data_IF_679487140187
#
_entry.id   IF_679487140187
#
_cell.length_a   1.000
_cell.length_b   1.000
_cell.length_c   1.000
_cell.angle_alpha   90.00
_cell.angle_beta   90.00
_cell.angle_gamma   90.00
#
_symmetry.space_group_name_H-M   'P 1'
#
loop_
_entity.id
_entity.type
_entity.pdbx_description
1 polymer ?
#
# COMPACT_ATOMS: atom_id res chain seq x y z
N UNK A 1 2.01 28.97 -19.19
CA UNK A 1 2.10 27.22 -19.54
C UNK A 1 1.36 26.78 -18.52
N UNK A 2 0.63 26.09 -19.49
CA UNK A 2 -0.18 25.11 -17.89
C UNK A 2 0.71 23.72 -17.50
N UNK A 3 0.79 24.77 -15.83
CA UNK A 3 1.36 23.87 -14.77
C UNK A 3 1.12 22.33 -15.02
N UNK A 4 0.05 21.99 -15.03
CA UNK A 4 -0.84 20.58 -15.04
C UNK A 4 -1.46 20.06 -16.13
N UNK A 5 -0.74 18.50 -17.10
CA UNK A 5 -1.78 18.32 -18.25
C UNK A 5 -1.95 16.82 -18.05
N UNK A 6 -2.96 16.08 -18.63
CA UNK A 6 -3.43 14.96 -18.56
C UNK A 6 -3.96 14.45 -19.91
N UNK A 7 -3.88 13.02 -19.81
CA UNK A 7 -4.31 12.28 -21.33
C UNK A 7 -4.42 11.11 -20.67
N UNK A 8 -6.13 10.65 -20.92
CA UNK A 8 -6.78 9.49 -21.23
C UNK A 8 -6.13 8.90 -21.59
N UNK A 9 -5.54 7.06 -21.20
CA UNK A 9 -4.95 6.13 -21.99
C UNK A 9 -6.16 5.17 -22.25
N UNK A 10 -6.93 5.20 -21.20
CA UNK A 10 -7.38 4.50 -20.94
C UNK A 10 -9.08 4.45 -20.16
N UNK A 11 -10.43 3.75 -20.10
CA UNK A 11 -11.28 4.09 -19.07
C UNK A 11 -10.39 3.72 -17.59
N UNK A 12 -9.53 3.11 -17.51
CA UNK A 12 -8.57 2.92 -16.21
C UNK A 12 -7.81 3.54 -16.00
N UNK A 13 -7.28 4.30 -16.85
CA UNK A 13 -5.72 4.72 -16.69
C UNK A 13 -5.46 6.14 -17.43
N UNK A 14 -4.97 6.86 -16.61
CA UNK A 14 -4.87 8.42 -17.31
C UNK A 14 -3.72 8.76 -16.77
N UNK A 15 -2.57 9.55 -17.79
CA UNK A 15 -1.36 9.85 -17.57
C UNK A 15 -1.69 11.37 -17.58
N UNK A 16 -0.18 11.75 -16.48
CA UNK A 16 -0.08 12.55 -16.03
C UNK A 16 0.62 13.37 -16.45
N UNK A 17 0.98 14.90 -16.45
CA UNK A 17 2.21 15.78 -16.40
C UNK A 17 1.96 16.90 -15.82
N UNK A 18 3.16 17.49 -14.55
CA UNK A 18 2.77 18.06 -13.63
C UNK A 18 4.37 19.01 -13.57
N UNK A 19 4.22 20.22 -13.43
CA UNK A 19 5.07 21.43 -13.24
C UNK A 19 5.73 21.25 -12.11
N UNK A 20 6.95 20.83 -11.44
CA UNK A 20 7.58 21.09 -10.10
C UNK A 20 8.60 22.00 -10.27
N UNK A 21 8.44 23.41 -9.44
CA UNK A 21 9.76 23.76 -9.33
C UNK A 21 10.62 23.94 -11.02
N UNK A 22 9.55 24.09 -12.05
CA UNK A 22 10.22 24.72 -13.57
C UNK A 22 10.72 23.16 -14.10
N UNK A 23 9.99 21.97 -13.66
CA UNK A 23 11.01 20.68 -14.19
C UNK A 23 9.34 19.84 -14.25
N UNK A 24 9.22 19.15 -15.33
CA UNK A 24 8.14 18.10 -15.54
C UNK A 24 7.97 16.79 -15.24
N UNK A 25 7.29 16.64 -14.31
CA UNK A 25 7.51 15.08 -13.83
C UNK A 25 6.14 14.27 -14.30
N UNK A 26 6.30 12.64 -14.60
CA UNK A 26 4.98 12.36 -15.17
C UNK A 26 4.65 11.02 -14.24
N UNK A 27 3.21 10.88 -14.42
CA UNK A 27 2.67 10.14 -13.50
C UNK A 27 1.11 9.22 -13.86
N UNK A 28 1.56 8.30 -13.90
CA UNK A 28 -0.31 7.54 -14.01
C UNK A 28 -1.00 7.11 -13.03
N UNK A 29 -1.87 7.49 -13.25
CA UNK A 29 -3.01 7.44 -12.32
C UNK A 29 -4.12 6.23 -13.02
N UNK A 30 -3.55 4.82 -12.16
CA UNK A 30 -4.49 3.79 -13.18
C UNK A 30 -5.32 3.10 -11.75
N UNK A 31 -6.47 2.22 -11.95
CA UNK A 31 -7.19 1.81 -11.25
C UNK A 31 -7.15 0.17 -11.48
N UNK A 32 -6.56 -0.10 -9.97
CA UNK A 32 -6.43 -1.46 -9.49
C UNK A 32 -8.09 -2.07 -9.02
N UNK A 33 -7.50 -3.24 -7.51
CA UNK A 33 -8.69 -3.89 -7.17
C UNK A 33 -9.06 -3.42 -6.25
N UNK A 34 -8.70 -2.68 -5.10
CA UNK A 34 -8.65 -1.65 -4.52
C UNK A 34 -8.86 -0.17 -4.27
N UNK A 35 -8.42 0.33 -5.48
CA UNK A 35 -8.77 1.74 -6.00
C UNK A 35 -8.25 2.50 -7.23
N UNK A 36 -7.91 3.97 -7.05
CA UNK A 36 -7.05 4.62 -8.33
C UNK A 36 -5.42 4.61 -7.58
N UNK A 37 -4.50 4.26 -7.96
CA UNK A 37 -3.21 4.44 -8.00
C UNK A 37 -2.45 5.35 -8.52
N UNK A 38 -1.91 6.31 -8.09
CA UNK A 38 -1.33 7.18 -8.29
C UNK A 38 0.62 6.54 -8.77
N UNK A 39 1.40 6.49 -9.47
CA UNK A 39 2.62 6.22 -10.03
C UNK A 39 3.52 6.91 -10.22
N UNK A 40 4.82 7.52 -10.02
CA UNK A 40 5.30 8.00 -10.80
C UNK A 40 6.22 7.42 -11.86
N UNK A 41 6.00 7.54 -13.05
CA UNK A 41 6.87 6.83 -14.43
C UNK A 41 8.18 7.19 -14.32
N UNK A 42 8.78 9.07 -13.81
CA UNK A 42 9.90 9.11 -13.90
C UNK A 42 10.91 8.42 -13.00
N UNK A 43 12.13 7.85 -13.40
CA UNK A 43 13.35 7.25 -12.89
C UNK A 43 13.99 7.83 -11.84
N UNK A 44 14.02 9.12 -11.76
CA UNK A 44 14.40 10.26 -10.63
C UNK A 44 13.62 10.42 -10.00
N UNK A 45 12.27 10.51 -9.46
CA UNK A 45 11.34 10.36 -8.38
C UNK A 45 11.20 9.04 -8.12
N UNK A 46 11.01 7.90 -8.22
CA UNK A 46 11.69 6.19 -8.41
C UNK A 46 12.68 6.35 -7.61
N UNK A 47 14.22 7.12 -8.07
CA UNK A 47 15.02 6.74 -6.86
C UNK A 47 14.61 7.66 -6.10
N UNK A 48 14.03 8.99 -5.99
CA UNK A 48 14.50 9.76 -5.12
C UNK A 48 13.07 9.83 -4.38
N UNK A 49 12.56 8.64 -3.58
CA UNK A 49 11.31 9.06 -2.92
C UNK A 49 10.86 10.11 -2.21
N UNK A 50 11.86 11.07 -1.08
CA UNK A 50 11.64 11.75 -0.70
C UNK A 50 10.84 13.41 -1.39
N UNK A 51 11.92 12.83 -2.66
CA UNK A 51 11.32 14.48 -3.51
C UNK A 51 9.85 13.64 -4.38
N UNK A 52 9.67 12.65 -4.39
CA UNK A 52 8.24 12.02 -4.97
C UNK A 52 7.28 12.49 -4.14
N UNK A 53 7.46 12.41 -2.51
CA UNK A 53 6.44 12.63 -1.81
C UNK A 53 5.94 14.02 -1.82
N UNK A 54 7.29 14.86 -1.82
CA UNK A 54 6.96 16.29 -2.47
C UNK A 54 6.42 17.19 -3.13
N UNK A 55 6.14 16.35 -4.64
CA UNK A 55 6.40 16.53 -5.83
C UNK A 55 4.12 16.04 -5.63
N UNK A 56 4.31 14.75 -5.10
CA UNK A 56 2.62 14.42 -5.43
C UNK A 56 1.79 14.85 -4.06
N UNK A 57 2.69 15.76 -2.72
CA UNK A 57 1.60 16.18 -2.00
C UNK A 57 1.35 17.75 -2.50
N UNK A 58 2.11 18.13 -2.84
CA UNK A 58 2.14 19.53 -4.39
C UNK A 58 0.84 18.99 -5.42
N UNK A 59 0.78 18.25 -5.91
CA UNK A 59 -0.30 17.87 -6.83
C UNK A 59 -1.70 17.54 -5.79
N UNK A 60 -1.57 17.17 -4.91
CA UNK A 60 -3.17 16.72 -4.09
C UNK A 60 -3.45 18.11 -4.33
N UNK A 61 -2.93 19.34 -3.65
CA UNK A 61 -3.34 20.23 -3.35
C UNK A 61 -3.84 21.18 -4.09
N UNK A 62 -3.38 20.80 -5.72
CA UNK A 62 -3.31 21.40 -6.97
C UNK A 62 -4.79 21.53 -7.74
N UNK A 63 -5.12 22.75 -7.61
CA UNK A 63 -6.55 22.31 -8.12
C UNK A 63 -7.40 22.10 -9.56
N UNK A 64 -6.28 22.34 -10.72
CA UNK A 64 -6.63 21.58 -12.24
C UNK A 64 -6.42 19.68 -11.80
N UNK A 65 -5.80 19.59 -10.97
CA UNK A 65 -5.89 18.24 -10.83
C UNK A 65 -7.04 17.60 -9.93
N UNK A 66 -7.90 18.46 -9.18
CA UNK A 66 -9.05 18.22 -8.30
C UNK A 66 -9.92 17.88 -9.56
N UNK A 67 -9.73 19.05 -10.08
CA UNK A 67 -10.90 19.22 -11.30
C UNK A 67 -10.74 18.35 -12.30
N UNK A 68 -9.96 17.63 -12.44
CA UNK A 68 -9.55 16.43 -13.63
C UNK A 68 -10.23 15.09 -12.52
N UNK A 69 -10.10 15.08 -11.37
CA UNK A 69 -10.48 13.63 -10.76
C UNK A 69 -12.15 14.02 -10.44
N UNK A 70 -12.60 15.42 -10.31
CA UNK A 70 -13.85 15.38 -10.36
C UNK A 70 -14.84 14.92 -11.95
N UNK A 71 -13.95 15.10 -13.02
CA UNK A 71 -14.18 15.12 -14.26
C UNK A 71 -14.58 13.85 -14.45
N UNK A 72 -13.77 12.73 -13.83
CA UNK A 72 -13.29 11.45 -14.39
C UNK A 72 -14.16 10.75 -13.24
N UNK A 73 -15.03 11.39 -12.46
CA UNK A 73 -15.62 10.83 -11.44
C UNK A 73 -15.00 9.49 -10.28
N UNK A 74 -13.40 10.33 -10.25
CA UNK A 74 -12.86 9.77 -9.05
C UNK A 74 -12.36 10.34 -8.17
N UNK A 75 -13.19 9.62 -7.30
CA UNK A 75 -13.26 10.08 -5.39
C UNK A 75 -11.83 10.67 -5.06
N UNK A 76 -11.57 11.38 -4.76
CA UNK A 76 -10.17 11.98 -4.30
C UNK A 76 -10.01 10.76 -2.96
N UNK A 77 -10.93 10.47 -2.24
CA UNK A 77 -10.52 9.32 -1.06
C UNK A 77 -10.46 8.09 -1.56
N UNK A 78 -10.40 7.70 -2.72
CA UNK A 78 -10.27 6.31 -3.64
C UNK A 78 -8.37 6.67 -4.19
N UNK A 79 -7.76 7.71 -4.21
CA UNK A 79 -6.51 7.85 -4.73
C UNK A 79 -5.23 7.21 -3.74
N UNK A 80 -4.46 5.97 -4.06
CA UNK A 80 -3.21 5.76 -3.12
C UNK A 80 -2.63 5.54 -3.59
N UNK A 81 -1.18 6.68 -3.23
CA UNK A 81 0.20 6.44 -3.68
C UNK A 81 1.19 5.34 -3.84
N UNK A 82 1.84 5.31 -4.86
CA UNK A 82 2.36 3.84 -4.47
C UNK A 82 4.11 4.42 -3.77
N UNK A 83 4.12 5.69 -3.43
CA UNK A 83 4.92 6.14 -2.44
C UNK A 83 4.67 6.46 -1.17
N UNK A 84 5.55 6.01 -0.12
CA UNK A 84 5.34 6.30 1.31
C UNK A 84 5.42 7.54 1.35
N UNK A 85 4.59 8.61 1.76
CA UNK A 85 4.60 9.29 1.47
C UNK A 85 5.08 10.28 3.49
N UNK A 86 4.83 9.27 4.33
CA UNK A 86 5.05 9.43 5.60
C UNK A 86 6.46 10.20 5.86
N UNK A 87 7.34 10.13 5.37
CA UNK A 87 8.61 10.69 5.36
C UNK A 87 9.06 12.49 5.10
N UNK A 88 8.14 12.96 5.15
CA UNK A 88 8.70 14.34 4.46
C UNK A 88 7.68 15.29 5.25
N UNK A 89 7.94 15.34 7.12
CA UNK A 89 7.59 16.66 7.27
C UNK A 89 5.78 16.81 7.20
N UNK A 90 4.87 16.31 8.36
CA UNK A 90 3.50 16.56 8.35
C UNK A 90 2.86 17.52 7.89
N UNK A 91 1.69 17.31 7.04
CA UNK A 91 0.54 18.01 6.45
C UNK A 91 -1.15 18.53 7.91
N UNK A 92 -0.78 20.02 7.68
CA UNK A 92 -1.46 20.56 8.82
C UNK A 92 -3.16 20.69 8.01
N UNK A 93 -3.80 19.75 7.51
CA UNK A 93 -5.15 19.46 7.77
C UNK A 93 -6.08 18.78 7.52
N UNK A 94 -6.73 17.69 8.68
CA UNK A 94 -7.42 17.16 8.41
C UNK A 94 -6.58 15.44 7.79
N UNK A 95 -5.73 14.24 8.17
CA UNK A 95 -6.47 13.06 9.35
C UNK A 95 -8.15 13.01 9.04
N UNK A 96 -8.82 13.40 8.12
CA UNK A 96 -9.89 12.61 7.37
C UNK A 96 -10.07 11.23 6.37
N UNK A 97 -9.78 10.39 7.66
CA UNK A 97 -10.59 9.20 7.27
C UNK A 97 -10.22 8.04 5.75
N UNK A 98 -9.29 7.72 5.98
CA UNK A 98 -8.97 6.38 5.83
C UNK A 98 -7.74 5.65 6.07
N UNK A 99 -6.70 6.20 6.74
CA UNK A 99 -5.27 6.00 7.23
C UNK A 99 -5.79 5.16 8.68
N UNK A 100 -6.82 5.46 9.11
CA UNK A 100 -7.73 4.60 10.71
C UNK A 100 -7.97 3.16 10.09
N UNK A 101 -6.97 3.08 9.84
CA UNK A 101 -6.43 1.25 10.58
C UNK A 101 -5.03 0.82 10.49
N UNK A 102 -4.77 1.25 11.96
CA UNK A 102 -3.49 1.16 12.85
C UNK A 102 -2.50 0.55 12.20
N UNK A 103 -1.33 1.99 12.05
CA UNK A 103 -0.05 1.59 12.34
C UNK A 103 0.52 1.12 13.59
N UNK A 104 0.12 0.67 14.29
CA UNK A 104 0.31 0.12 15.95
C UNK A 104 1.65 1.10 16.47
N UNK A 105 2.79 1.83 15.61
CA UNK A 105 3.90 1.95 15.86
C UNK A 105 3.77 3.12 16.16
N UNK A 106 2.91 4.26 15.22
CA UNK A 106 2.95 5.69 15.50
C UNK A 106 2.26 6.06 17.24
N UNK A 107 1.12 5.24 17.69
CA UNK A 107 0.52 5.40 18.96
C UNK A 107 0.46 4.31 19.37
N UNK A 108 1.68 3.93 20.24
CA UNK A 108 1.73 2.05 20.62
C UNK A 108 0.82 2.80 22.26
N UNK A 109 0.57 3.63 22.58
CA UNK A 109 -0.13 3.91 24.09
C UNK A 109 -1.98 3.99 23.83
N UNK A 110 -2.05 4.49 22.29
CA UNK A 110 -3.52 4.46 22.59
C UNK A 110 -4.29 3.43 21.71
N UNK A 111 -3.15 2.72 21.10
CA UNK A 111 -3.13 1.47 20.66
C UNK A 111 -3.75 0.10 21.15
N UNK A 112 -2.97 0.13 22.61
CA UNK A 112 -3.01 -1.10 23.60
C UNK A 112 -4.23 -0.06 24.86
N UNK A 113 -4.64 0.99 24.45
CA UNK A 113 -5.66 1.39 24.92
C UNK A 113 -6.73 0.75 24.13
N UNK A 114 -6.68 1.21 23.14
CA UNK A 114 -7.89 0.56 22.23
C UNK A 114 -8.33 -0.96 21.47
N UNK A 115 -7.33 -1.55 21.28
CA UNK A 115 -7.32 -2.72 21.17
C UNK A 115 -7.10 -3.68 21.86
N UNK A 116 -8.36 -5.15 22.33
CA UNK A 116 -7.90 -5.96 22.75
C UNK A 116 -6.88 -7.14 21.83
N UNK A 117 -6.17 -7.96 22.72
CA UNK A 117 -5.14 -8.46 22.28
C UNK A 117 -5.54 -9.67 21.12
N UNK A 118 -6.94 -10.06 21.14
CA UNK A 118 -7.64 -10.89 20.04
C UNK A 118 -7.41 -9.96 19.22
N UNK A 119 -8.01 -8.72 18.92
CA UNK A 119 -8.10 -7.79 17.54
C UNK A 119 -6.84 -7.77 16.66
N UNK A 120 -5.72 -7.23 17.78
CA UNK A 120 -4.06 -7.45 17.40
C UNK A 120 -3.96 -8.40 16.81
N UNK A 121 -4.29 -9.67 17.23
CA UNK A 121 -3.72 -11.08 16.35
C UNK A 121 -4.54 -11.03 15.31
N UNK A 122 -5.89 -10.67 14.89
CA UNK A 122 -6.45 -10.59 13.76
C UNK A 122 -5.62 -9.44 13.01
N UNK A 123 -5.47 -8.56 13.17
CA UNK A 123 -5.12 -7.53 12.42
C UNK A 123 -3.49 -7.87 11.75
N UNK A 124 -3.18 -8.26 13.06
CA UNK A 124 -1.90 -9.17 12.14
C UNK A 124 -1.81 -10.40 11.14
N UNK A 125 -2.98 -11.02 11.26
CA UNK A 125 -3.25 -12.06 10.99
C UNK A 125 -3.59 -11.70 9.50
N UNK A 126 -4.24 -10.55 9.11
CA UNK A 126 -4.56 -9.96 8.14
C UNK A 126 -3.38 -9.28 7.01
N UNK A 127 -2.28 -8.55 7.92
CA UNK A 127 -0.92 -8.10 7.17
C UNK A 127 -0.23 -9.29 6.50
N UNK A 128 0.17 -10.55 7.28
CA UNK A 128 0.26 -11.79 7.08
C UNK A 128 -0.09 -12.04 6.08
N UNK A 129 -1.26 -12.14 5.83
CA UNK A 129 -1.81 -12.57 4.80
C UNK A 129 -2.02 -12.09 3.42
N UNK A 130 -2.06 -10.85 3.24
CA UNK A 130 -1.54 -10.01 2.56
C UNK A 130 -0.31 -10.20 2.00
N UNK A 131 0.69 -10.39 2.95
CA UNK A 131 2.29 -10.34 2.54
C UNK A 131 2.24 -12.03 1.62
N UNK A 132 1.50 -12.85 2.30
CA UNK A 132 1.48 -14.27 1.37
C UNK A 132 1.42 -14.07 -0.35
N UNK A 133 -0.04 -13.38 -0.50
CA UNK A 133 -0.86 -13.28 -1.36
C UNK A 133 0.31 -12.56 -2.65
N UNK A 134 1.06 -11.54 -1.90
CA UNK A 134 1.80 -10.75 -3.02
C UNK A 134 3.15 -10.89 -2.99
N UNK A 135 3.62 -12.40 -2.40
CA UNK A 135 4.55 -13.27 -2.78
C UNK A 135 4.21 -14.30 -3.86
N UNK A 136 3.00 -14.74 -4.04
CA UNK A 136 2.61 -15.87 -4.82
C UNK A 136 2.27 -15.00 -5.91
N UNK A 137 1.53 -14.30 -6.02
CA UNK A 137 1.72 -13.72 -6.78
C UNK A 137 3.27 -12.97 -7.98
N UNK A 138 3.98 -13.12 -6.97
CA UNK A 138 5.71 -12.90 -7.23
C UNK A 138 5.77 -14.68 -8.19
N UNK A 139 5.20 -15.35 -7.56
CA UNK A 139 5.74 -16.95 -7.72
C UNK A 139 5.01 -17.23 -9.16
N UNK A 140 4.20 -16.32 -9.56
CA UNK A 140 2.98 -16.79 -10.35
C UNK A 140 3.49 -15.86 -11.44
N UNK A 141 4.32 -14.77 -11.98
CA UNK A 141 4.81 -14.15 -12.71
C UNK A 141 6.17 -14.41 -12.88
N UNK A 142 6.88 -15.26 -12.09
CA UNK A 142 8.57 -16.11 -12.39
C UNK A 142 7.89 -17.23 -13.18
N UNK A 143 6.94 -17.77 -12.58
CA UNK A 143 6.47 -19.22 -13.72
C UNK A 143 6.16 -18.75 -14.70
N UNK A 144 5.84 -17.57 -15.23
CA UNK A 144 4.73 -17.38 -16.39
C UNK A 144 6.42 -17.09 -17.72
N UNK A 145 7.14 -16.15 -17.04
CA UNK A 145 9.01 -15.93 -17.35
C UNK A 145 9.78 -16.85 -17.31
N UNK A 146 9.67 -18.55 -17.52
CA UNK A 146 10.38 -19.46 -17.41
C UNK A 146 11.18 -19.83 -16.01
N UNK A 147 10.91 -18.94 -14.98
CA UNK A 147 11.48 -19.15 -13.71
C UNK A 147 10.57 -20.11 -13.12
N UNK A 148 11.08 -21.35 -13.13
CA UNK A 148 9.92 -22.36 -12.54
C UNK A 148 10.98 -23.11 -11.31
N UNK A 149 10.05 -23.99 -10.54
CA UNK A 149 10.40 -24.67 -9.10
C UNK A 149 11.96 -25.19 -9.23
N UNK A 150 12.74 -25.23 -10.27
CA UNK A 150 14.77 -25.54 -10.22
C UNK A 150 14.93 -24.30 -10.07
N UNK A 151 14.65 -23.25 -10.31
CA UNK A 151 15.67 -21.97 -10.15
C UNK A 151 15.67 -21.90 -8.66
N UNK A 152 16.84 -21.04 -8.31
CA UNK A 152 17.01 -21.19 -7.01
C UNK A 152 16.43 -19.66 -6.52
N UNK A 153 15.97 -18.72 -7.51
CA UNK A 153 15.38 -17.48 -6.97
C UNK A 153 13.95 -17.97 -6.74
N UNK A 154 13.21 -19.02 -7.29
CA UNK A 154 11.75 -19.27 -7.03
C UNK A 154 11.98 -19.70 -6.22
N UNK A 155 12.45 -20.97 -5.44
CA UNK A 155 13.11 -21.63 -4.01
C UNK A 155 13.11 -20.46 -3.10
N UNK A 156 13.59 -19.19 -3.32
CA UNK A 156 13.74 -18.43 -2.09
C UNK A 156 12.51 -17.62 -1.61
N UNK A 157 11.69 -16.89 -3.16
CA UNK A 157 10.63 -16.21 -2.95
C UNK A 157 9.87 -17.70 -2.34
N UNK A 158 9.41 -18.86 -2.57
CA UNK A 158 8.47 -20.05 -2.11
C UNK A 158 8.59 -20.35 -0.60
N UNK A 159 9.88 -20.36 -0.33
CA UNK A 159 10.57 -20.17 1.15
C UNK A 159 10.20 -19.03 1.95
N UNK A 160 9.82 -17.51 1.10
CA UNK A 160 9.26 -16.55 1.94
C UNK A 160 7.93 -17.10 2.17
N UNK A 161 6.95 -17.39 1.15
CA UNK A 161 5.45 -17.70 1.22
C UNK A 161 5.54 -18.79 2.43
N UNK A 162 6.31 -19.81 2.45
CA UNK A 162 6.17 -20.91 3.59
C UNK A 162 6.26 -19.92 5.22
N UNK A 163 7.57 -19.31 5.32
CA UNK A 163 7.68 -18.86 6.22
C UNK A 163 6.33 -17.60 7.16
N UNK A 164 5.73 -17.23 5.90
CA UNK A 164 4.85 -16.60 6.19
C UNK A 164 3.23 -16.99 6.43
N UNK A 165 3.16 -18.26 5.64
CA UNK A 165 2.15 -19.18 5.80
C UNK A 165 2.11 -19.96 7.21
N UNK A 166 3.49 -20.50 7.69
CA UNK A 166 3.96 -21.02 9.25
C UNK A 166 3.57 -20.25 10.45
N UNK A 167 4.11 -18.28 9.80
CA UNK A 167 3.71 -17.51 11.09
C UNK A 167 2.31 -17.26 11.04
N UNK A 168 1.55 -17.04 10.00
CA UNK A 168 -0.07 -17.24 10.17
C UNK A 168 -0.53 -18.17 10.84
N UNK A 169 -0.31 -19.61 10.71
CA UNK A 169 -1.17 -20.52 11.53
C UNK A 169 -0.76 -20.44 12.66
N UNK A 170 0.58 -20.12 13.07
CA UNK A 170 0.91 -20.14 14.65
C UNK A 170 0.46 -18.32 14.99
N UNK A 171 -0.12 -17.70 14.47
CA UNK A 171 -0.26 -16.62 15.10
C UNK A 171 -2.14 -16.44 15.37
N UNK A 172 -2.83 -17.17 14.24
CA UNK A 172 -3.92 -17.89 14.12
C UNK A 172 -4.70 -18.46 15.23
N UNK A 173 -3.67 -19.90 15.65
CA UNK A 173 -3.55 -20.69 16.98
C UNK A 173 -3.56 -19.96 18.06
N UNK A 174 -2.99 -18.54 18.54
CA UNK A 174 -3.58 -17.70 19.82
C UNK A 174 -5.43 -16.98 19.55
N UNK A 175 -5.68 -17.43 18.83
CA UNK A 175 -7.13 -17.00 19.08
C UNK A 175 -7.92 -17.71 18.93
N UNK A 176 -7.21 -19.32 19.26
CA UNK A 176 -8.30 -20.45 19.25
C UNK A 176 -8.47 -20.17 20.64
N UNK A 177 -10.07 -21.22 21.05
CA UNK A 177 -10.13 -21.20 22.43
C UNK A 177 -8.82 -22.02 23.49
N UNK A 178 -9.07 -21.18 24.15
CA UNK A 178 -7.65 -21.98 25.31
C UNK A 178 -8.10 -23.48 25.82
N UNK A 179 -8.08 -24.58 25.22
CA UNK A 179 -8.26 -26.03 25.34
C UNK A 179 -7.32 -26.45 26.59
N UNK A 180 -6.36 -25.40 26.72
CA UNK A 180 -5.55 -25.41 28.19
C UNK A 180 -5.91 -25.21 29.73
N UNK A 181 -7.14 -24.67 29.58
CA UNK A 181 -7.37 -24.37 30.78
C UNK A 181 -8.50 -25.27 31.62
N UNK A 182 -8.60 -26.54 31.09
CA UNK A 182 -9.36 -27.87 31.54
C UNK A 182 -8.77 -29.04 32.48
N UNK A 183 -7.47 -28.86 32.29
CA UNK A 183 -7.17 -30.34 32.69
C UNK A 183 -5.51 -30.01 33.83
N UNK A 184 -5.97 -29.26 35.12
CA UNK A 184 -6.01 -29.30 36.52
C UNK A 184 -7.25 -29.22 37.26
N UNK A 185 -7.86 -30.51 37.72
CA UNK A 185 -8.18 -30.56 38.52
C UNK A 185 -9.82 -30.81 38.95
N UNK A 186 -9.97 -32.49 38.71
CA UNK A 186 -10.56 -33.49 39.94
C UNK A 186 -10.89 -34.63 38.93
#
# INVERSE_FOLDING_TARGET
>A
MEAFQYELTSETSINLKYEYGGEYFTFSLYRDEWGWVLHPFDGVLLRNQAMCALVVQELFTHKPFQVMLAKEDILFSNIRSTVNLENVNTPIAARNERESHDNPMDDLRGFVEQHTIEEVIDYESGLIGSRISFYKEILQRMFMDNLGPSDPEFQKVQDIVRIYEHSLDKLSSLNGPNLDAGRRGR
#
